data_IF_885282068314
#
_entry.id   IF_885282068314
#
_cell.length_a   1.000
_cell.length_b   1.000
_cell.length_c   1.000
_cell.angle_alpha   90.00
_cell.angle_beta   90.00
_cell.angle_gamma   90.00
#
_symmetry.space_group_name_H-M   'P 1'
#
loop_
_entity.id
_entity.type
_entity.pdbx_description
1 polymer ?
#
# COMPACT_ATOMS: atom_id res chain seq x y z
N UNK A 1 13.25 -5.75 11.71
CA UNK A 1 11.80 -4.93 11.00
C UNK A 1 11.05 -4.35 12.40
N UNK A 2 10.63 -3.18 12.76
CA UNK A 2 10.50 -2.63 14.35
C UNK A 2 8.88 -3.23 14.12
N UNK A 3 8.41 -3.75 14.43
CA UNK A 3 6.66 -3.76 15.00
C UNK A 3 6.34 -2.53 15.63
N UNK A 4 5.34 -2.57 15.44
CA UNK A 4 4.34 -0.87 15.56
C UNK A 4 2.89 -1.33 16.08
N UNK A 5 2.43 -0.65 16.45
CA UNK A 5 0.78 -0.65 17.32
C UNK A 5 -0.29 0.12 16.79
N UNK A 6 -0.77 0.02 16.52
CA UNK A 6 -1.67 1.27 16.05
C UNK A 6 -3.11 1.35 16.06
N UNK A 7 -4.31 2.22 16.39
CA UNK A 7 -5.45 1.78 16.47
C UNK A 7 -6.20 2.43 15.19
N UNK A 8 -6.71 1.16 14.58
CA UNK A 8 -7.70 1.59 13.76
C UNK A 8 -8.94 2.29 14.21
N UNK A 9 -9.50 3.37 13.12
CA UNK A 9 -9.99 4.43 13.52
C UNK A 9 -11.76 4.44 12.57
N UNK A 10 -12.01 2.90 12.58
CA UNK A 10 -13.12 2.96 11.78
C UNK A 10 -14.50 2.26 12.77
N UNK A 11 -13.50 2.92 14.06
CA UNK A 11 -15.51 2.62 14.54
C UNK A 11 -15.48 1.62 15.68
N UNK A 12 -14.35 0.18 14.95
CA UNK A 12 -14.44 -1.24 15.63
C UNK A 12 -13.88 -1.47 17.01
N UNK A 13 -12.74 -0.18 17.60
CA UNK A 13 -11.44 0.02 18.73
C UNK A 13 -10.64 -1.16 18.34
N UNK A 14 -10.20 -1.61 16.96
CA UNK A 14 -9.18 -2.57 16.65
C UNK A 14 -8.04 -1.77 16.36
N UNK A 15 -6.97 -2.89 17.83
CA UNK A 15 -5.79 -2.23 17.77
C UNK A 15 -4.84 -3.18 16.15
N UNK A 16 -4.17 -2.84 15.54
CA UNK A 16 -3.36 -3.22 14.46
C UNK A 16 -2.14 -2.94 14.64
N UNK A 17 -1.14 -4.44 14.51
CA UNK A 17 -0.45 -4.93 14.03
C UNK A 17 0.22 -4.53 12.78
N UNK A 18 1.50 -4.08 12.85
CA UNK A 18 2.40 -3.77 11.70
C UNK A 18 3.94 -3.77 11.91
N UNK A 19 4.56 -4.18 10.29
CA UNK A 19 5.36 -4.31 10.88
C UNK A 19 6.28 -3.50 9.35
N UNK A 20 7.04 -2.27 9.89
CA UNK A 20 7.64 -0.96 8.52
C UNK A 20 8.87 -1.77 8.22
N UNK A 21 9.08 -1.44 7.07
CA UNK A 21 10.16 -1.78 6.48
C UNK A 21 11.15 -0.39 6.26
N UNK A 22 11.99 -0.44 6.60
CA UNK A 22 12.87 1.48 5.96
C UNK A 22 14.05 0.94 5.15
N UNK A 23 13.99 1.38 3.92
CA UNK A 23 15.31 1.33 2.61
C UNK A 23 16.68 1.58 3.48
N UNK A 24 17.52 1.07 2.74
CA UNK A 24 18.85 1.20 3.09
C UNK A 24 18.97 3.13 3.03
N UNK A 25 19.96 3.31 4.41
CA UNK A 25 20.57 4.95 4.39
C UNK A 25 18.56 5.54 4.80
N UNK A 26 17.99 5.10 5.46
CA UNK A 26 17.18 5.63 5.65
C UNK A 26 17.04 6.97 6.91
N UNK A 27 16.67 8.20 6.37
CA UNK A 27 17.05 9.49 7.43
C UNK A 27 15.42 9.90 7.36
N UNK A 28 15.32 10.36 8.73
CA UNK A 28 13.70 11.06 8.98
C UNK A 28 13.44 12.31 8.61
N UNK A 29 14.33 12.83 7.91
CA UNK A 29 13.96 14.69 7.53
C UNK A 29 13.77 14.31 6.03
N UNK A 30 13.75 13.04 5.49
CA UNK A 30 13.34 12.78 4.22
C UNK A 30 12.07 12.36 3.98
N UNK A 31 11.26 12.86 2.68
CA UNK A 31 10.00 12.01 2.75
C UNK A 31 10.27 10.58 1.25
N UNK A 32 9.89 9.61 1.60
CA UNK A 32 9.69 8.26 0.88
C UNK A 32 8.30 8.02 0.02
N UNK A 33 8.46 7.51 -0.55
CA UNK A 33 7.22 6.99 -1.20
C UNK A 33 7.18 5.58 -0.37
N UNK A 34 5.92 5.19 0.14
CA UNK A 34 5.06 4.05 0.81
C UNK A 34 4.63 3.69 0.27
N UNK A 35 4.86 1.93 0.63
CA UNK A 35 3.90 0.69 -0.22
C UNK A 35 3.15 -0.06 1.33
N UNK A 36 1.93 -0.38 1.17
CA UNK A 36 1.05 -0.82 2.08
C UNK A 36 0.87 -2.49 1.61
N UNK A 37 1.12 -3.30 2.31
CA UNK A 37 1.78 -4.95 1.70
C UNK A 37 0.73 -5.73 2.31
N UNK A 38 -0.43 -6.34 1.86
CA UNK A 38 -1.98 -7.24 2.45
C UNK A 38 -1.11 -8.70 2.34
N UNK A 39 -1.10 -9.33 3.59
CA UNK A 39 -1.09 -10.41 3.41
C UNK A 39 -2.43 -11.30 2.78
N UNK A 40 -1.57 -13.13 2.14
CA UNK A 40 -3.05 -14.30 2.07
C UNK A 40 -3.79 -14.03 3.00
N UNK A 41 -5.21 -14.51 2.56
CA UNK A 41 -5.95 -15.06 3.36
C UNK A 41 -5.75 -16.48 4.83
N UNK A 42 -6.14 -16.31 6.01
CA UNK A 42 -5.12 -16.92 7.00
C UNK A 42 -3.71 -16.56 6.77
N UNK A 43 -3.31 -15.84 6.37
CA UNK A 43 -1.64 -15.67 6.68
C UNK A 43 -1.19 -14.28 7.59
N UNK A 44 -0.21 -13.89 8.00
CA UNK A 44 0.15 -12.85 9.33
C UNK A 44 1.40 -12.33 8.57
N UNK A 45 1.94 -11.60 8.93
CA UNK A 45 3.01 -10.48 8.07
C UNK A 45 3.96 -10.79 8.27
N UNK A 46 4.63 -11.65 9.38
CA UNK A 46 5.86 -12.32 9.21
C UNK A 46 6.20 -13.48 8.14
N UNK A 47 5.24 -13.90 7.33
CA UNK A 47 5.08 -14.63 6.34
C UNK A 47 5.73 -13.73 5.00
N UNK A 48 4.69 -14.62 3.76
CA UNK A 48 5.10 -13.55 2.42
C UNK A 48 5.13 -12.54 2.41
N UNK A 49 3.52 -11.95 3.21
CA UNK A 49 3.61 -10.49 3.42
C UNK A 49 4.97 -9.35 3.88
N UNK A 50 5.31 -9.70 4.51
CA UNK A 50 6.71 -9.63 5.67
C UNK A 50 7.89 -9.81 4.40
N UNK A 51 8.53 -10.70 3.59
CA UNK A 51 9.48 -10.71 3.45
C UNK A 51 9.28 -9.91 1.58
N UNK A 52 8.02 -9.50 1.09
CA UNK A 52 7.62 -8.77 -0.12
C UNK A 52 8.03 -7.06 0.84
N UNK A 53 7.27 -6.92 1.39
CA UNK A 53 7.95 -5.84 1.93
C UNK A 53 9.24 -5.45 2.50
N UNK A 54 10.21 -6.17 3.11
CA UNK A 54 11.68 -6.37 3.21
C UNK A 54 12.02 -6.21 1.36
N UNK A 55 11.71 -6.70 0.53
CA UNK A 55 12.53 -6.93 -0.50
C UNK A 55 11.89 -5.49 -1.65
N UNK A 56 10.89 -4.64 -1.02
CA UNK A 56 10.44 -3.20 -1.48
C UNK A 56 11.60 -2.51 -0.90
N UNK A 57 11.67 -2.02 0.62
CA UNK A 57 12.42 -1.58 1.39
C UNK A 57 13.68 -1.44 0.65
N UNK A 58 14.09 -2.49 0.27
CA UNK A 58 15.74 -2.48 -0.40
C UNK A 58 15.83 -2.17 -1.85
N UNK A 59 14.33 -1.39 -2.08
CA UNK A 59 14.44 -0.95 -3.39
C UNK A 59 13.97 0.59 -3.35
N UNK A 60 14.28 1.19 -1.78
CA UNK A 60 14.19 2.55 -2.12
C UNK A 60 12.68 2.94 -1.68
N UNK A 61 11.77 2.21 -0.90
CA UNK A 61 10.62 2.29 -0.48
C UNK A 61 10.12 2.14 1.04
N UNK A 62 9.80 2.82 1.53
CA UNK A 62 9.07 2.59 2.92
C UNK A 62 7.74 1.32 2.92
N UNK A 63 8.13 0.26 3.11
CA UNK A 63 7.10 -0.73 3.29
C UNK A 63 6.58 -1.74 4.47
N UNK A 64 5.25 -1.43 4.59
CA UNK A 64 4.02 -1.83 5.44
C UNK A 64 3.91 -3.23 5.42
N UNK A 65 4.07 -4.00 6.43
CA UNK A 65 3.63 -4.92 6.24
C UNK A 65 2.70 -5.36 7.44
N UNK A 66 1.10 -5.98 7.54
CA UNK A 66 0.08 -5.62 8.68
C UNK A 66 -0.62 -6.49 8.93
N UNK A 67 -1.14 -7.10 10.42
CA UNK A 67 -2.01 -8.19 10.51
C UNK A 67 -3.57 -7.78 10.17
N UNK A 68 -3.95 -8.07 9.17
CA UNK A 68 -5.82 -8.11 9.44
C UNK A 68 -6.61 -7.74 10.75
N UNK A 69 -7.27 -6.92 10.91
CA UNK A 69 -8.22 -7.01 12.15
C UNK A 69 -8.39 -8.34 12.59
N UNK A 70 -9.03 -8.87 13.50
CA UNK A 70 -9.48 -10.55 14.18
C UNK A 70 -8.11 -11.25 14.28
N UNK A 71 -6.74 -11.09 12.69
CA UNK A 71 -5.96 -11.72 12.66
C UNK A 71 -4.55 -11.47 13.42
N UNK A 72 -3.64 -12.55 13.74
CA UNK A 72 -2.52 -12.32 13.68
C UNK A 72 -2.08 -11.84 15.33
N UNK A 73 -0.99 -10.78 14.85
CA UNK A 73 -0.99 -9.62 16.44
C UNK A 73 -2.01 -8.93 16.23
N UNK A 74 -2.80 -8.70 15.44
CA UNK A 74 -3.76 -7.43 15.81
C UNK A 74 -5.48 -7.84 16.55
N UNK A 75 -5.76 -7.37 17.26
CA UNK A 75 -7.44 -7.88 18.38
C UNK A 75 -8.19 -7.68 17.42
N UNK A 76 -9.43 -8.13 18.26
CA UNK A 76 -10.85 -8.35 17.90
C UNK A 76 -10.92 -9.96 18.26
N UNK A 77 -12.56 -9.93 18.42
CA UNK A 77 -12.93 -11.12 18.40
C UNK A 77 -14.62 -10.89 17.86
N UNK A 78 -14.86 -12.33 17.31
CA UNK A 78 -13.70 -13.47 17.29
C UNK A 78 -12.59 -13.61 16.63
N UNK A 79 -11.76 -14.09 17.19
CA UNK A 79 -10.17 -14.27 16.24
C UNK A 79 -10.59 -14.81 14.74
N UNK A 80 -9.87 -14.76 14.07
CA UNK A 80 -9.77 -15.50 12.49
C UNK A 80 -11.06 -14.97 12.09
N UNK A 81 -12.22 -13.92 12.23
CA UNK A 81 -12.83 -13.21 11.56
C UNK A 81 -12.46 -12.63 10.20
N UNK A 82 -12.52 -13.06 9.05
CA UNK A 82 -12.25 -13.27 7.39
C UNK A 82 -13.69 -12.26 7.25
N UNK A 83 -13.89 -10.90 6.93
CA UNK A 83 -14.73 -10.14 6.47
C UNK A 83 -14.16 -9.44 5.62
N UNK A 84 -14.58 -9.60 4.22
CA UNK A 84 -14.04 -8.86 3.14
C UNK A 84 -14.15 -7.42 3.40
N UNK A 85 -15.33 -6.76 3.79
CA UNK A 85 -15.85 -5.10 4.42
C UNK A 85 -13.95 -4.61 4.98
N UNK A 86 -13.88 -5.52 6.16
CA UNK A 86 -13.35 -4.87 7.24
C UNK A 86 -11.87 -5.21 6.68
N UNK A 87 -11.44 -6.64 6.20
CA UNK A 87 -10.12 -6.19 5.19
C UNK A 87 -9.70 -5.29 4.05
N UNK A 88 -10.48 -4.94 3.81
CA UNK A 88 -10.59 -3.47 2.58
C UNK A 88 -10.54 -2.48 3.74
N UNK A 89 -11.44 -2.06 4.70
CA UNK A 89 -10.91 -0.55 5.37
C UNK A 89 -9.89 -1.24 6.33
N UNK A 90 -9.31 -2.04 6.46
CA UNK A 90 -8.03 -2.97 7.46
C UNK A 90 -6.80 -2.24 6.50
N UNK A 91 -6.64 -1.62 5.27
CA UNK A 91 -5.89 -1.42 4.14
C UNK A 91 -5.99 -0.06 4.28
N UNK A 92 -6.63 0.73 4.16
CA UNK A 92 -7.48 2.16 4.69
C UNK A 92 -6.56 2.61 5.88
N UNK A 93 -7.04 1.88 6.65
CA UNK A 93 -6.39 2.43 7.80
C UNK A 93 -4.75 2.59 8.32
N UNK A 94 -4.20 1.35 7.61
CA UNK A 94 -2.66 1.48 7.18
C UNK A 94 -2.35 2.66 6.92
N UNK A 95 -3.03 3.04 5.60
CA UNK A 95 -2.48 4.07 4.94
C UNK A 95 -2.80 5.20 5.81
N UNK A 96 -3.68 5.41 6.81
CA UNK A 96 -4.26 6.45 7.13
C UNK A 96 -2.46 6.91 8.14
N UNK A 97 -2.04 5.55 8.89
CA UNK A 97 -1.82 5.70 9.70
C UNK A 97 -0.31 5.74 8.88
N UNK A 98 0.00 5.68 8.25
CA UNK A 98 1.13 5.97 7.44
C UNK A 98 1.29 7.73 7.20
N UNK A 99 0.08 7.97 6.48
CA UNK A 99 -0.09 9.59 6.41
C UNK A 99 0.17 10.37 7.78
N UNK A 100 -0.01 10.08 9.05
CA UNK A 100 0.95 10.29 10.02
C UNK A 100 2.14 10.81 10.35
N UNK A 101 2.97 9.96 9.42
CA UNK A 101 4.29 9.64 9.44
C UNK A 101 5.32 10.77 9.10
N UNK A 102 6.45 11.33 9.68
CA UNK A 102 6.76 12.64 8.96
C UNK A 102 8.14 12.54 8.10
N UNK A 103 8.21 11.44 7.65
CA UNK A 103 9.44 10.93 6.87
C UNK A 103 8.53 9.99 5.52
N UNK A 104 6.70 9.94 5.43
CA UNK A 104 6.16 9.23 3.99
C UNK A 104 5.77 10.85 3.54
N UNK A 105 5.85 10.29 1.96
CA UNK A 105 5.31 10.96 1.11
C UNK A 105 3.62 10.80 1.05
N UNK A 106 2.60 11.51 1.40
CA UNK A 106 1.80 11.27 1.49
C UNK A 106 0.87 11.06 0.18
N UNK A 107 1.45 11.51 -0.82
CA UNK A 107 0.86 11.76 -1.78
C UNK A 107 1.50 10.48 -3.14
N UNK A 108 2.50 9.98 -2.72
CA UNK A 108 3.41 8.40 -2.93
C UNK A 108 3.29 7.11 -1.81
N UNK A 109 1.91 7.19 -1.55
CA UNK A 109 1.28 5.62 -1.37
C UNK A 109 0.74 4.95 -2.05
N UNK A 110 1.45 3.60 -1.96
CA UNK A 110 0.91 2.33 -3.23
C UNK A 110 -0.20 1.52 -1.93
N UNK A 111 -0.52 0.45 -2.55
CA UNK A 111 -1.00 -0.21 -1.87
C UNK A 111 -0.83 -2.23 -2.65
N UNK A 112 -0.42 -2.67 -2.21
CA UNK A 112 -0.28 -4.28 -2.74
C UNK A 112 -0.56 -5.40 -2.49
N UNK A 113 -1.13 -6.53 -2.89
CA UNK A 113 -1.60 -7.26 -1.73
C UNK A 113 -1.10 -8.63 -2.43
N UNK A 114 -1.26 -9.95 -2.14
CA UNK A 114 -0.74 -11.55 -2.17
C UNK A 114 -1.75 -12.12 -2.21
N UNK A 115 -2.61 -13.09 -2.82
CA UNK A 115 -3.96 -13.75 -3.16
C UNK A 115 -4.83 -13.15 -2.87
N UNK A 116 -5.71 -13.77 -1.57
CA UNK A 116 -6.69 -12.83 -1.16
C UNK A 116 -6.44 -11.40 -0.68
N UNK A 117 -5.09 -11.10 -0.36
CA UNK A 117 -4.65 -9.79 -0.08
C UNK A 117 -5.03 -8.92 -1.16
N UNK A 118 -4.62 -9.77 -2.41
CA UNK A 118 -4.52 -8.69 -3.64
C UNK A 118 -5.99 -8.04 -4.26
N UNK A 119 -6.93 -8.64 -3.43
CA UNK A 119 -8.57 -8.27 -3.70
C UNK A 119 -8.58 -7.12 -2.88
N UNK A 120 -7.85 -6.95 -1.63
CA UNK A 120 -8.41 -6.09 -0.24
C UNK A 120 -8.05 -5.38 -1.18
N UNK A 121 -6.77 -5.05 -1.64
CA UNK A 121 -5.86 -3.71 -1.31
C UNK A 121 -6.34 -3.23 -3.10
N UNK A 122 -6.93 -4.19 -4.07
CA UNK A 122 -7.81 -3.28 -5.25
C UNK A 122 -9.01 -2.62 -4.96
N UNK A 123 -9.47 -3.31 -4.05
CA UNK A 123 -10.73 -2.92 -3.33
C UNK A 123 -10.70 -1.56 -2.76
N UNK A 124 -9.36 -1.58 -1.62
CA UNK A 124 -9.39 -0.20 -1.31
C UNK A 124 -8.78 0.71 -2.41
N UNK A 125 -8.16 0.78 -3.21
CA UNK A 125 -7.58 1.35 -4.14
C UNK A 125 -8.63 1.84 -4.99
N UNK A 126 -10.13 1.25 -5.29
CA UNK A 126 -10.99 1.60 -6.26
C UNK A 126 -12.10 2.65 -4.89
N UNK A 127 -12.09 2.31 -3.39
CA UNK A 127 -12.53 2.96 -2.48
C UNK A 127 -12.06 4.73 -2.23
N UNK A 128 -10.69 4.08 -2.42
CA UNK A 128 -9.50 5.37 -2.33
C UNK A 128 -9.89 6.28 -3.18
N UNK A 129 -10.24 7.28 -3.75
CA UNK A 129 -9.96 8.37 -4.88
C UNK A 129 -8.90 8.87 -5.17
N UNK A 130 -8.68 8.38 -7.10
CA UNK A 130 -7.21 9.48 -7.09
C UNK A 130 -6.87 10.31 -7.14
N UNK A 131 -6.46 11.00 -5.78
CA UNK A 131 -5.75 12.28 -6.30
C UNK A 131 -5.00 13.39 -7.20
N UNK A 132 -4.90 12.63 -8.30
CA UNK A 132 -4.03 12.89 -9.23
C UNK A 132 -5.19 13.42 -11.03
N UNK A 133 -6.42 13.30 -10.41
CA UNK A 133 -7.38 14.08 -11.73
C UNK A 133 -8.58 14.73 -11.18
N UNK A 134 -9.03 15.99 -11.73
CA UNK A 134 -10.12 16.61 -10.70
C UNK A 134 -11.43 16.07 -11.53
N UNK A 135 -12.60 16.42 -10.88
CA UNK A 135 -13.93 16.54 -11.04
C UNK A 135 -14.21 14.72 -10.82
N UNK A 136 -15.20 14.19 -10.06
CA UNK A 136 -16.68 13.97 -10.76
C UNK A 136 -17.14 13.42 -8.95
N UNK A 137 -18.66 13.42 -8.97
CA UNK A 137 -19.02 13.78 -7.48
C UNK A 137 -19.97 12.95 -6.92
N UNK A 138 -19.56 12.25 -5.70
CA UNK A 138 -20.86 11.84 -4.81
C UNK A 138 -20.25 11.21 -3.68
N UNK A 139 -20.46 10.95 -2.37
CA UNK A 139 -21.94 11.98 -1.64
C UNK A 139 -21.75 11.15 0.05
N UNK A 140 -21.28 12.20 0.66
CA UNK A 140 -21.31 11.98 1.98
C UNK A 140 -20.51 13.14 2.98
N UNK A 141 -20.52 13.70 3.47
CA UNK A 141 -20.16 14.62 3.94
C UNK A 141 -19.00 14.09 5.45
N UNK A 142 -18.08 13.94 5.06
CA UNK A 142 -17.12 13.81 6.58
C UNK A 142 -16.32 15.07 6.91
N UNK A 143 -16.45 15.98 7.61
CA UNK A 143 -15.75 17.06 7.39
C UNK A 143 -14.52 16.65 8.07
N UNK A 144 -13.71 16.75 8.16
CA UNK A 144 -12.51 15.53 8.97
C UNK A 144 -10.95 14.38 8.00
N UNK A 145 -11.49 14.47 6.81
CA UNK A 145 -10.73 13.26 6.32
C UNK A 145 -10.09 13.88 5.18
N UNK A 146 -8.71 14.24 4.78
CA UNK A 146 -8.15 14.65 3.73
C UNK A 146 -8.07 13.68 2.43
N UNK A 147 -9.38 14.03 1.61
CA UNK A 147 -9.51 13.32 0.53
C UNK A 147 -8.47 12.52 -0.44
N UNK A 148 -7.15 11.51 -0.52
CA UNK A 148 -6.39 11.55 -1.20
C UNK A 148 -6.00 9.64 -1.91
N UNK A 149 -6.12 9.66 -2.92
CA UNK A 149 -5.21 8.56 -3.55
C UNK A 149 -4.35 8.21 -4.77
N UNK A 150 -3.91 9.03 -5.49
CA UNK A 150 -3.47 9.17 -6.98
C UNK A 150 -2.73 8.49 -7.54
N UNK A 151 -2.79 7.72 -7.52
CA UNK A 151 -1.54 7.04 -8.42
C UNK A 151 -1.27 5.56 -9.33
N UNK A 152 -2.17 5.12 -10.09
CA UNK A 152 -2.43 4.12 -10.67
C UNK A 152 -2.02 4.24 -12.23
N UNK A 153 -1.94 5.31 -12.53
CA UNK A 153 -1.77 5.42 -14.27
C UNK A 153 -0.71 5.68 -14.81
N UNK A 154 0.98 5.95 -14.32
CA UNK A 154 2.00 5.99 -14.77
C UNK A 154 2.99 4.79 -14.80
N UNK A 155 2.18 3.24 -14.44
CA UNK A 155 3.08 2.25 -14.35
C UNK A 155 2.95 1.65 -16.13
N UNK A 156 3.08 2.52 -17.02
CA UNK A 156 2.61 1.92 -18.50
C UNK A 156 4.28 2.38 -18.71
N UNK A 157 5.67 2.36 -18.05
CA UNK A 157 6.96 2.17 -18.36
C UNK A 157 7.85 1.66 -17.60
N UNK A 158 7.13 0.49 -17.13
CA UNK A 158 8.31 -0.63 -16.48
C UNK A 158 8.48 -1.64 -17.14
N UNK A 159 7.60 -1.68 -18.38
CA UNK A 159 8.12 -2.47 -19.71
C UNK A 159 8.84 -2.04 -20.38
N UNK A 160 10.02 -2.04 -20.78
CA UNK A 160 11.52 -1.31 -21.09
C UNK A 160 12.77 -1.55 -20.75
N UNK A 161 12.85 -2.42 -20.05
CA UNK A 161 14.24 -2.92 -19.14
C UNK A 161 14.47 -4.48 -19.61
N UNK A 162 14.35 -4.74 -21.11
CA UNK A 162 14.95 -6.04 -21.62
C UNK A 162 15.59 -5.65 -22.97
N UNK A 163 16.68 -4.75 -23.22
CA UNK A 163 17.36 -4.52 -24.69
C UNK A 163 18.58 -4.26 -24.31
N UNK A 164 19.12 -5.01 -24.55
CA UNK A 164 20.85 -5.21 -24.50
C UNK A 164 21.18 -6.48 -25.45
N UNK A 165 21.37 -5.95 -26.85
CA UNK A 165 22.20 -7.04 -28.14
C UNK A 165 21.86 -7.71 -28.35
N UNK A 166 21.51 -7.51 -30.08
CA UNK A 166 22.19 -7.81 -31.08
C UNK A 166 22.26 -7.27 -32.18
N UNK A 167 22.81 -6.66 -32.82
CA UNK A 167 23.69 -5.94 -33.98
C UNK A 167 22.12 -5.56 -35.33
N UNK A 168 22.16 -4.49 -35.83
CA UNK A 168 21.63 -4.84 -37.38
C UNK A 168 20.88 -3.79 -37.95
N UNK A 169 21.55 -2.95 -38.39
CA UNK A 169 20.91 -2.12 -40.13
C UNK A 169 19.21 -1.65 -39.69
N UNK A 170 19.80 -0.46 -40.59
CA UNK A 170 18.74 0.06 -41.68
C UNK A 170 17.23 -0.12 -41.40
N UNK A 171 16.72 1.24 -41.50
CA UNK A 171 15.43 2.07 -41.92
C UNK A 171 14.70 3.10 -41.15
N UNK A 172 14.51 4.39 -41.37
CA UNK A 172 13.99 5.44 -41.45
C UNK A 172 12.78 5.14 -41.69
N UNK A 173 11.62 6.12 -40.89
CA UNK A 173 10.45 6.14 -41.40
C UNK A 173 9.74 7.53 -40.36
N UNK A 174 9.64 8.65 -41.36
CA UNK A 174 8.71 9.93 -40.82
C UNK A 174 7.54 9.55 -40.27
N UNK A 175 6.97 10.15 -39.49
CA UNK A 175 5.55 11.11 -39.53
C UNK A 175 4.38 10.18 -40.06
N UNK A 176 3.29 10.22 -39.56
CA UNK A 176 1.97 11.21 -39.88
C UNK A 176 1.26 10.91 -38.09
#
# INVERSE_FOLDING_TARGET
MPNVTFKNLNGQGITMAAAINFPAGFDDTRKYPAVVVSHPGGGVKEQTAGLYAKKLAENGLIAIAFDRSYQGESSGEPRQLENPYISTEDVSAVIDYLTTLPYVDADRIGAMGICAGAGYSANAAINEPDQGAGHGQRGEHRPDVPQRLGWFRQGRRCAALHRGRFAGAHGRCRQQ
#
